data_IF_936686573738
#
_entry.id   IF_936686573738
#
_cell.length_a   1.000
_cell.length_b   1.000
_cell.length_c   1.000
_cell.angle_alpha   90.00
_cell.angle_beta   90.00
_cell.angle_gamma   90.00
#
_symmetry.space_group_name_H-M   'P 1'
#
loop_
_entity.id
_entity.type
_entity.pdbx_description
1 polymer ?
#
# COMPACT_ATOMS: atom_id res chain seq x y z
N UNK A 1 13.97 -71.51 10.19
CA UNK A 1 14.45 -70.51 10.02
C UNK A 1 13.49 -69.36 9.23
N UNK A 2 13.42 -68.25 9.81
CA UNK A 2 12.61 -67.19 9.33
C UNK A 2 11.47 -67.19 8.20
N UNK A 3 10.41 -67.27 8.88
CA UNK A 3 9.49 -66.54 7.65
C UNK A 3 8.49 -65.70 8.66
N UNK A 4 8.71 -64.38 9.04
CA UNK A 4 7.80 -63.51 9.68
C UNK A 4 7.62 -62.06 8.61
N UNK A 5 6.09 -62.19 7.55
CA UNK A 5 5.56 -61.76 7.59
C UNK A 5 5.14 -60.78 8.57
N UNK A 6 4.95 -59.30 8.73
CA UNK A 6 4.36 -58.45 9.16
C UNK A 6 4.44 -56.79 8.50
N UNK A 7 3.67 -56.29 7.85
CA UNK A 7 3.40 -55.09 7.31
C UNK A 7 4.01 -53.63 7.75
N UNK A 8 4.75 -52.88 7.46
CA UNK A 8 4.95 -52.00 7.77
C UNK A 8 4.57 -51.01 6.87
N UNK A 9 3.07 -50.35 7.54
CA UNK A 9 2.49 -49.52 7.05
C UNK A 9 4.07 -48.20 7.17
N UNK A 10 3.50 -47.57 5.84
CA UNK A 10 4.87 -46.48 5.03
C UNK A 10 3.47 -45.33 5.65
N UNK A 11 3.25 -44.78 6.76
CA UNK A 11 2.31 -43.51 6.73
C UNK A 11 3.26 -42.41 5.84
N UNK A 12 3.07 -42.13 4.73
CA UNK A 12 3.25 -40.94 4.22
C UNK A 12 2.27 -40.01 4.98
N UNK A 13 2.90 -39.18 5.49
CA UNK A 13 2.47 -38.02 6.22
C UNK A 13 3.07 -37.09 4.62
N UNK A 14 1.41 -36.74 4.01
CA UNK A 14 1.35 -36.07 3.13
C UNK A 14 1.66 -34.34 4.11
N UNK A 15 3.14 -34.05 3.96
CA UNK A 15 3.12 -32.03 4.08
C UNK A 15 2.77 -31.64 3.14
N UNK A 16 1.08 -31.69 3.10
CA UNK A 16 0.86 -29.93 2.00
C UNK A 16 1.08 -29.14 2.35
N UNK A 17 1.68 -27.84 1.56
CA UNK A 17 2.24 -27.01 1.79
C UNK A 17 1.14 -25.90 2.23
N UNK A 18 0.80 -25.56 3.07
CA UNK A 18 -0.02 -24.65 3.83
C UNK A 18 -0.12 -23.21 2.84
N UNK A 19 -0.71 -23.48 1.63
CA UNK A 19 -0.44 -22.14 1.09
C UNK A 19 -1.51 -21.43 1.76
N UNK A 20 -0.63 -20.21 2.47
CA UNK A 20 -1.38 -18.90 3.26
C UNK A 20 -2.24 -18.68 1.79
N UNK A 21 -4.08 -18.76 2.28
CA UNK A 21 -4.87 -18.08 1.30
C UNK A 21 -4.87 -16.68 0.92
N UNK A 22 -3.80 -15.95 0.12
CA UNK A 22 -4.04 -14.80 0.44
C UNK A 22 -5.46 -14.28 -0.57
N UNK A 23 -5.92 -13.64 0.53
CA UNK A 23 -7.36 -12.90 0.70
C UNK A 23 -7.18 -12.40 -0.48
N UNK A 24 -9.09 -12.45 -0.94
CA UNK A 24 -9.38 -11.98 -2.87
C UNK A 24 -9.09 -10.45 -3.13
N UNK A 25 -8.37 -10.44 -3.94
CA UNK A 25 -8.17 -9.01 -4.28
C UNK A 25 -8.94 -8.05 -4.94
N UNK A 26 -9.27 -6.89 -4.45
CA UNK A 26 -10.42 -6.10 -4.98
C UNK A 26 -10.10 -4.87 -6.20
N UNK A 27 -10.79 -4.70 -7.20
CA UNK A 27 -10.56 -4.01 -8.30
C UNK A 27 -10.18 -2.54 -7.90
N UNK A 28 -9.16 -2.16 -8.45
CA UNK A 28 -8.57 -0.83 -8.33
C UNK A 28 -8.76 0.43 -8.95
N UNK A 29 -8.42 0.17 -10.51
CA UNK A 29 -8.98 1.17 -11.38
C UNK A 29 -10.03 0.28 -12.26
N UNK A 30 -11.30 0.34 -13.01
CA UNK A 30 -11.84 -0.35 -13.83
C UNK A 30 -11.94 -1.52 -12.95
N UNK A 31 -11.56 -3.00 -14.18
CA UNK A 31 -11.44 -3.82 -13.91
C UNK A 31 -10.31 -4.67 -13.14
N UNK A 32 -8.87 -3.95 -13.18
CA UNK A 32 -7.83 -4.55 -12.74
C UNK A 32 -7.43 -4.56 -11.33
N UNK A 33 -7.28 -5.56 -10.50
CA UNK A 33 -6.89 -5.73 -9.15
C UNK A 33 -5.66 -5.24 -8.54
N UNK A 34 -4.47 -4.72 -9.51
CA UNK A 34 -3.14 -4.37 -9.10
C UNK A 34 -2.88 -3.33 -9.80
N UNK A 35 -1.82 -2.42 -9.36
CA UNK A 35 -1.14 -1.28 -10.13
C UNK A 35 0.00 -0.68 -9.94
N UNK A 36 1.25 -1.14 -11.24
CA UNK A 36 2.51 -0.72 -10.72
C UNK A 36 3.07 0.87 -10.45
N UNK A 37 3.79 0.81 -9.37
CA UNK A 37 4.67 2.19 -9.36
C UNK A 37 5.79 1.94 -9.39
N UNK A 38 6.23 2.88 -10.19
CA UNK A 38 7.91 2.69 -10.63
C UNK A 38 8.30 3.70 -9.65
N UNK A 39 9.39 2.96 -8.64
CA UNK A 39 10.23 3.87 -7.85
C UNK A 39 11.89 3.76 -7.76
N UNK A 40 12.58 5.04 -7.45
CA UNK A 40 13.95 4.82 -7.36
C UNK A 40 14.47 3.43 -7.11
N UNK A 41 13.62 2.95 -5.91
CA UNK A 41 14.09 2.24 -4.78
C UNK A 41 13.46 0.56 -5.92
N UNK A 42 12.87 0.41 -7.27
CA UNK A 42 12.33 -0.86 -7.24
C UNK A 42 10.56 -0.60 -7.78
N UNK A 43 9.97 -1.75 -8.74
CA UNK A 43 8.59 -1.41 -9.12
C UNK A 43 7.96 -1.57 -7.88
N UNK A 44 6.60 -1.05 -7.27
CA UNK A 44 6.16 -1.39 -6.34
C UNK A 44 4.60 -1.71 -7.06
N UNK A 45 4.12 -3.28 -6.39
CA UNK A 45 2.83 -3.44 -6.80
C UNK A 45 2.08 -3.06 -5.58
N UNK A 46 1.07 -2.24 -6.07
CA UNK A 46 -0.30 -1.58 -5.14
C UNK A 46 -1.48 -2.81 -5.36
N UNK A 47 -1.93 -2.94 -4.48
CA UNK A 47 -3.43 -4.21 -4.72
C UNK A 47 -4.17 -3.93 -3.34
N UNK A 48 -5.64 -3.94 -3.32
CA UNK A 48 -6.33 -3.68 -2.76
C UNK A 48 -7.02 -5.36 -2.09
N UNK A 49 -7.37 -5.32 -0.83
CA UNK A 49 -7.78 -6.41 -0.06
C UNK A 49 -9.03 -6.31 1.18
N UNK A 50 -10.09 -6.93 1.52
CA UNK A 50 -11.09 -6.50 2.24
C UNK A 50 -10.08 -5.93 3.47
N UNK A 51 -10.19 -5.10 4.14
CA UNK A 51 -9.69 -4.87 5.67
C UNK A 51 -10.27 -4.91 7.13
N UNK A 52 -10.55 -5.33 7.99
CA UNK A 52 -11.43 -4.85 9.13
C UNK A 52 -12.22 -3.19 8.76
N UNK A 53 -13.30 -2.77 9.39
CA UNK A 53 -13.83 -1.28 9.65
C UNK A 53 -12.99 -0.88 9.74
N UNK A 54 -12.14 0.82 9.42
CA UNK A 54 -11.75 2.03 10.57
C UNK A 54 -12.86 2.03 11.62
N UNK A 55 -12.09 2.91 12.60
CA UNK A 55 -12.58 3.34 13.20
C UNK A 55 -13.14 4.85 13.12
N UNK A 56 -14.50 5.15 12.96
CA UNK A 56 -15.65 6.30 13.23
C UNK A 56 -14.67 7.63 14.18
N UNK A 57 -13.71 8.09 13.82
CA UNK A 57 -13.05 8.93 14.58
C UNK A 57 -13.27 10.22 13.86
N UNK A 58 -13.67 10.73 12.39
CA UNK A 58 -13.85 11.98 11.79
C UNK A 58 -14.61 12.77 12.36
N UNK A 59 -14.83 14.24 11.85
CA UNK A 59 -15.56 14.37 11.75
C UNK A 59 -16.10 15.38 10.33
N UNK A 60 -17.45 16.20 9.86
CA UNK A 60 -17.57 16.29 8.14
C UNK A 60 -16.99 17.13 8.60
N UNK A 61 -15.92 17.73 7.08
CA UNK A 61 -15.06 18.72 6.70
C UNK A 61 -15.70 18.87 5.44
N UNK A 62 -15.28 20.30 4.67
CA UNK A 62 -15.84 20.85 3.33
C UNK A 62 -14.75 20.29 2.26
N UNK A 63 -15.28 19.80 1.35
CA UNK A 63 -14.49 19.11 -0.15
C UNK A 63 -13.28 20.13 -0.56
N UNK A 64 -12.80 21.64 -0.73
CA UNK A 64 -12.51 22.42 -0.80
C UNK A 64 -11.65 23.03 0.56
N UNK A 65 -11.07 23.09 1.84
CA UNK A 65 -10.89 23.60 2.79
C UNK A 65 -10.58 24.97 2.80
N UNK A 66 -9.51 25.01 2.09
CA UNK A 66 -9.11 26.57 1.43
C UNK A 66 -9.10 27.40 0.05
N UNK A 67 -9.37 28.32 -0.26
CA UNK A 67 -9.03 28.64 -1.77
C UNK A 67 -7.71 28.41 -2.14
N UNK A 68 -7.72 28.62 -3.47
CA UNK A 68 -6.23 27.99 -4.00
C UNK A 68 -6.07 26.47 -4.20
N UNK A 69 -6.89 25.36 -3.06
CA UNK A 69 -6.74 23.96 -3.24
C UNK A 69 -7.24 23.32 -3.61
N UNK A 70 -6.52 22.73 -4.86
CA UNK A 70 -7.27 21.43 -5.58
C UNK A 70 -7.12 20.64 -5.17
N UNK A 71 -8.74 19.69 -4.59
CA UNK A 71 -8.56 18.57 -4.15
C UNK A 71 -8.52 17.16 -4.89
N UNK A 72 -7.53 16.52 -5.35
CA UNK A 72 -7.48 15.31 -5.15
C UNK A 72 -7.95 13.96 -5.08
N UNK A 73 -8.20 12.56 -5.80
CA UNK A 73 -8.86 11.73 -5.07
C UNK A 73 -7.65 10.51 -5.49
N UNK A 74 -8.16 9.32 -5.39
CA UNK A 74 -6.90 8.21 -5.04
C UNK A 74 -6.77 7.93 -6.63
N UNK A 75 -7.63 7.72 -7.74
CA UNK A 75 -7.30 7.88 -9.11
C UNK A 75 -6.44 8.89 -9.32
N UNK A 76 -6.38 10.32 -8.81
CA UNK A 76 -5.51 11.06 -9.40
C UNK A 76 -3.72 10.89 -9.19
N UNK A 77 -4.01 10.34 -7.62
CA UNK A 77 -2.77 10.15 -7.12
C UNK A 77 -1.98 8.83 -7.72
N UNK A 78 -2.63 7.77 -8.12
CA UNK A 78 -2.20 6.72 -8.14
C UNK A 78 -1.62 6.82 -9.84
N UNK A 79 -1.91 7.63 -10.57
CA UNK A 79 -1.59 8.59 -12.20
C UNK A 79 -0.41 9.05 -12.00
N UNK A 80 -0.28 10.03 -10.68
CA UNK A 80 0.71 10.82 -10.26
C UNK A 80 2.10 9.99 -9.94
N UNK A 81 1.53 8.64 -9.43
CA UNK A 81 2.79 7.69 -8.99
C UNK A 81 3.68 7.25 -9.95
N UNK A 82 3.55 7.39 -11.07
CA UNK A 82 4.39 7.17 -12.31
C UNK A 82 4.53 8.44 -13.24
N UNK A 83 4.13 9.55 -12.76
CA UNK A 83 4.20 10.97 -13.74
C UNK A 83 5.53 11.79 -12.94
N UNK A 84 5.91 11.89 -13.66
CA UNK A 84 7.52 12.96 -13.32
C UNK A 84 7.46 14.25 -12.85
N UNK A 85 6.18 14.52 -13.79
CA UNK A 85 6.14 16.14 -13.33
C UNK A 85 5.47 16.64 -12.05
N UNK A 86 4.86 15.23 -11.52
CA UNK A 86 4.48 15.23 -10.29
C UNK A 86 5.40 14.85 -8.75
N UNK A 87 4.95 15.23 -7.68
CA UNK A 87 5.56 15.26 -6.36
C UNK A 87 4.58 14.68 -5.34
N UNK A 88 4.52 13.47 -4.09
CA UNK A 88 3.49 13.00 -3.32
C UNK A 88 4.59 13.34 -2.32
N UNK A 89 3.90 14.61 -1.63
CA UNK A 89 4.64 15.03 0.00
C UNK A 89 3.33 13.96 0.55
N UNK A 90 4.29 13.02 1.91
CA UNK A 90 3.75 12.84 3.18
C UNK A 90 3.73 13.66 4.68
N UNK A 91 3.00 14.74 4.15
CA UNK A 91 3.10 15.67 5.57
C UNK A 91 2.90 15.14 6.84
N UNK A 92 3.06 14.05 7.11
CA UNK A 92 3.06 13.23 8.35
C UNK A 92 4.36 13.42 9.19
N UNK A 93 3.92 13.38 10.85
CA UNK A 93 5.06 13.21 11.20
C UNK A 93 5.80 11.68 10.97
N UNK A 94 7.00 11.87 11.01
CA UNK A 94 8.08 11.12 10.93
C UNK A 94 7.53 8.88 11.14
N UNK A 95 6.84 9.30 12.25
CA UNK A 95 6.88 7.97 12.65
C UNK A 95 5.80 7.37 11.63
N UNK A 96 4.53 7.90 11.50
CA UNK A 96 3.76 7.47 10.58
C UNK A 96 3.91 7.26 9.12
N UNK A 97 4.87 8.24 8.91
CA UNK A 97 5.82 7.77 7.29
C UNK A 97 6.28 6.33 7.81
N UNK A 98 7.06 6.12 8.45
CA UNK A 98 8.07 5.03 8.57
C UNK A 98 7.20 3.94 9.20
N UNK A 99 6.24 3.75 9.06
CA UNK A 99 5.10 2.66 9.78
C UNK A 99 4.17 2.34 8.06
N UNK A 100 4.18 2.99 7.34
CA UNK A 100 3.58 2.76 5.99
C UNK A 100 3.12 3.96 5.38
N UNK A 101 3.65 4.36 4.00
CA UNK A 101 3.66 5.66 3.29
C UNK A 101 2.69 5.10 2.08
N UNK A 102 2.37 6.16 1.13
CA UNK A 102 2.32 5.89 -0.36
C UNK A 102 3.49 6.02 -1.32
N UNK A 103 3.93 4.54 -2.01
CA UNK A 103 5.23 4.36 -2.77
C UNK A 103 5.47 5.41 -2.93
N UNK A 104 6.59 5.78 -3.36
CA UNK A 104 7.48 6.79 -3.81
C UNK A 104 7.40 8.27 -3.20
N UNK A 105 6.67 8.39 -2.20
CA UNK A 105 6.30 10.02 -1.54
C UNK A 105 7.12 10.21 -0.69
N UNK A 106 8.03 11.40 -0.82
CA UNK A 106 8.59 12.25 0.26
C UNK A 106 7.94 12.77 1.64
N UNK A 107 8.83 12.31 2.73
CA UNK A 107 8.44 13.03 3.79
C UNK A 107 8.59 14.33 3.61
N UNK A 108 7.97 15.14 4.13
CA UNK A 108 8.24 16.79 4.63
C UNK A 108 7.15 16.99 5.78
N UNK A 109 7.61 16.68 6.89
CA UNK A 109 6.30 17.17 8.25
C UNK A 109 5.56 18.34 7.97
N UNK A 110 4.48 18.80 8.23
CA UNK A 110 3.69 19.96 7.98
C UNK A 110 4.02 20.85 8.41
N UNK A 111 5.19 20.90 9.88
CA UNK A 111 5.77 21.95 10.69
C UNK A 111 6.81 22.53 10.16
N UNK A 112 7.61 21.59 9.07
CA UNK A 112 8.36 22.39 8.21
C UNK A 112 8.36 22.81 7.21
N UNK A 113 7.42 22.59 6.30
CA UNK A 113 6.34 22.66 5.14
C UNK A 113 7.02 24.25 4.91
N UNK A 114 6.91 25.17 5.75
CA UNK A 114 7.21 26.78 5.28
C UNK A 114 8.50 27.02 5.26
N UNK A 115 9.40 26.39 5.68
CA UNK A 115 10.73 26.64 5.79
C UNK A 115 11.49 25.43 5.15
N UNK A 116 11.08 24.90 4.27
CA UNK A 116 11.30 23.88 2.48
C UNK A 116 10.33 24.33 1.38
N UNK A 117 9.77 25.34 0.87
CA UNK A 117 9.41 26.01 0.08
C UNK A 117 10.16 25.82 -1.19
N UNK A 118 11.24 26.06 -1.08
CA UNK A 118 12.80 26.20 -2.09
C UNK A 118 12.52 24.71 -2.84
N UNK A 119 12.19 23.73 -2.38
CA UNK A 119 12.33 22.00 -2.77
C UNK A 119 10.95 22.22 -3.52
N UNK A 120 10.22 23.16 -3.66
CA UNK A 120 8.96 23.05 -4.57
C UNK A 120 8.94 24.29 -5.87
N UNK A 121 10.11 24.91 -5.43
CA UNK A 121 10.33 25.48 -6.44
C UNK A 121 9.88 27.34 -6.75
N UNK A 122 9.27 27.56 -4.91
CA UNK A 122 8.98 28.66 -4.51
C UNK A 122 9.73 29.76 -3.53
#
# INVERSE_FOLDING_TARGET
MKKFLFAVIAALMAVSPAYAAEGEKLRIIDEDTSFTVKTPDGDVVITRKMTSCAKNKGWLQPLIPAEGINPVTEIEVLKALNDKDFMVVDMREVDWFVKGTIPGAINIPYTEMSVRMDEFGC
#
